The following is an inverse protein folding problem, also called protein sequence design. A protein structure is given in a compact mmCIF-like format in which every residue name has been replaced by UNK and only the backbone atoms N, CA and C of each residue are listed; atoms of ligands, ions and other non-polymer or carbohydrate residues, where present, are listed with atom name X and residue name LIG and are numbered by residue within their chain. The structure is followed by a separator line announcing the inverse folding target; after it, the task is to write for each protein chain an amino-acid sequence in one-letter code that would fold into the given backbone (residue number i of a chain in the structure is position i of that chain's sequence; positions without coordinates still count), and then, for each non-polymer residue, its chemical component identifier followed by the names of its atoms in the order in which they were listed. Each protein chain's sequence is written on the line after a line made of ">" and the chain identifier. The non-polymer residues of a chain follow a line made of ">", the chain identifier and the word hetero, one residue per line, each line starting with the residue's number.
data_IF_884986031780
#
_entry.id   IF_884986031780
#
_cell.length_a   1.000
_cell.length_b   1.000
_cell.length_c   1.000
_cell.angle_alpha   90.00
_cell.angle_beta   90.00
_cell.angle_gamma   90.00
#
_symmetry.space_group_name_H-M   'P 1'
#
loop_
_entity.id
_entity.type
_entity.pdbx_description
1 polymer ?
#
# COMPACT_ATOMS: atom_id res chain seq x y z
N UNK A 1 -22.49 -15.27 -67.82
CA UNK A 1 -21.28 -14.85 -66.45
C UNK A 1 -20.66 -16.49 -66.85
N UNK A 2 -19.47 -16.16 -67.26
CA UNK A 2 -18.69 -17.31 -67.90
C UNK A 2 -18.33 -17.68 -66.00
N UNK A 3 -17.84 -19.25 -66.38
CA UNK A 3 -17.20 -19.63 -65.49
C UNK A 3 -15.71 -19.11 -64.91
N UNK A 4 -14.71 -18.94 -65.77
CA UNK A 4 -13.58 -17.93 -65.69
C UNK A 4 -13.70 -17.20 -64.82
N UNK A 5 -14.78 -16.53 -65.35
CA UNK A 5 -14.91 -14.61 -64.12
C UNK A 5 -15.34 -15.04 -63.38
N UNK A 6 -16.26 -16.43 -62.45
CA UNK A 6 -16.24 -16.76 -61.48
C UNK A 6 -15.12 -17.04 -60.79
N UNK A 7 -14.52 -17.94 -61.00
CA UNK A 7 -13.24 -18.62 -60.02
C UNK A 7 -12.42 -17.36 -60.13
N UNK A 8 -12.15 -16.26 -61.32
CA UNK A 8 -11.12 -15.24 -60.91
C UNK A 8 -11.58 -14.52 -59.60
N UNK A 9 -13.16 -14.22 -59.21
CA UNK A 9 -13.84 -13.03 -58.20
C UNK A 9 -13.74 -14.21 -57.00
N UNK A 10 -13.45 -15.53 -56.80
CA UNK A 10 -13.56 -16.01 -56.02
C UNK A 10 -11.97 -15.76 -55.39
N UNK A 11 -11.37 -16.25 -55.88
CA UNK A 11 -9.54 -15.72 -55.65
C UNK A 11 -9.66 -14.51 -55.01
N UNK A 12 -9.67 -13.56 -55.60
CA UNK A 12 -9.57 -11.92 -55.53
C UNK A 12 -10.24 -11.95 -54.06
N UNK A 13 -11.27 -12.18 -53.73
CA UNK A 13 -12.23 -12.31 -52.33
C UNK A 13 -11.23 -13.30 -51.48
N UNK A 14 -10.49 -14.26 -51.33
CA UNK A 14 -9.77 -14.88 -50.24
C UNK A 14 -8.55 -14.50 -50.22
N UNK A 15 -8.13 -13.38 -50.99
CA UNK A 15 -6.66 -12.65 -50.51
C UNK A 15 -7.11 -11.37 -49.88
N UNK A 16 -8.51 -10.60 -50.01
CA UNK A 16 -8.58 -9.83 -49.29
C UNK A 16 -8.93 -10.22 -47.80
N UNK A 17 -9.74 -11.61 -47.49
CA UNK A 17 -10.06 -12.25 -46.44
C UNK A 17 -8.81 -12.44 -45.65
N UNK A 18 -7.91 -12.57 -46.51
CA UNK A 18 -6.40 -12.55 -45.87
C UNK A 18 -5.69 -12.17 -45.89
N UNK A 19 -5.57 -10.87 -46.09
CA UNK A 19 -4.91 -9.41 -46.08
C UNK A 19 -5.90 -8.81 -44.49
N UNK A 20 -7.18 -8.92 -44.90
CA UNK A 20 -7.95 -8.37 -43.71
C UNK A 20 -7.68 -9.31 -42.45
N UNK A 21 -7.41 -10.27 -42.23
CA UNK A 21 -7.41 -11.38 -41.31
C UNK A 21 -5.90 -11.08 -40.89
N UNK A 22 -5.00 -11.05 -41.48
CA UNK A 22 -3.34 -10.57 -41.10
C UNK A 22 -3.19 -9.00 -40.29
N UNK A 23 -4.12 -8.34 -41.60
CA UNK A 23 -4.12 -6.78 -40.62
C UNK A 23 -4.58 -6.73 -39.62
N UNK A 24 -6.13 -7.16 -39.23
CA UNK A 24 -6.65 -7.91 -37.46
C UNK A 24 -6.03 -8.55 -37.00
N UNK A 25 -5.04 -9.43 -37.25
CA UNK A 25 -3.61 -10.43 -36.37
C UNK A 25 -2.79 -9.21 -36.03
N UNK A 26 -2.19 -8.56 -37.05
CA UNK A 26 -1.11 -6.94 -36.98
C UNK A 26 -1.69 -6.36 -35.88
N UNK A 27 -2.98 -6.04 -36.02
CA UNK A 27 -3.56 -4.32 -35.34
C UNK A 27 -3.85 -4.96 -33.69
N UNK A 28 -4.53 -6.45 -33.40
CA UNK A 28 -4.33 -7.19 -32.37
C UNK A 28 -2.96 -7.33 -31.34
N UNK A 29 -2.10 -7.68 -32.37
CA UNK A 29 -0.95 -8.01 -31.88
C UNK A 29 0.42 -6.92 -30.85
N UNK A 30 -0.22 -5.89 -30.61
CA UNK A 30 0.04 -4.55 -29.91
C UNK A 30 -0.55 -4.06 -28.72
N UNK A 31 -0.30 -4.91 -27.56
CA UNK A 31 -0.39 -4.44 -26.31
C UNK A 31 -1.29 -5.96 -25.34
N UNK A 32 0.09 -6.57 -24.99
CA UNK A 32 -0.51 -8.29 -24.43
C UNK A 32 0.48 -8.00 -23.47
N UNK A 33 0.56 -6.99 -22.27
CA UNK A 33 0.99 -7.51 -20.98
C UNK A 33 0.23 -7.21 -19.53
N UNK A 34 -0.57 -6.29 -19.91
CA UNK A 34 -1.64 -5.60 -18.83
C UNK A 34 -3.07 -6.31 -18.47
N UNK A 35 -3.03 -7.74 -19.18
CA UNK A 35 -4.45 -8.27 -18.65
C UNK A 35 -4.53 -9.26 -17.92
N UNK A 36 -3.19 -9.99 -17.61
CA UNK A 36 -3.49 -10.66 -16.33
C UNK A 36 -3.36 -9.76 -15.03
N UNK A 37 -3.21 -8.22 -14.38
CA UNK A 37 -2.68 -8.09 -13.32
C UNK A 37 -4.05 -7.28 -12.62
N UNK A 38 -5.49 -7.02 -13.64
CA UNK A 38 -6.40 -6.40 -13.35
C UNK A 38 -6.97 -7.39 -12.20
N UNK A 39 -6.40 -9.18 -12.04
CA UNK A 39 -7.27 -10.27 -11.57
C UNK A 39 -6.72 -10.77 -10.00
N UNK A 40 -5.59 -10.05 -9.67
CA UNK A 40 -5.33 -10.16 -8.28
C UNK A 40 -4.97 -8.59 -7.81
N UNK A 41 -6.18 -8.27 -7.04
CA UNK A 41 -6.21 -7.48 -5.84
C UNK A 41 -6.94 -8.35 -4.48
N UNK A 42 -6.50 -8.39 -3.72
CA UNK A 42 -6.89 -8.43 -2.30
C UNK A 42 -8.27 -7.92 -1.54
N UNK A 43 -8.87 -7.02 -2.59
CA UNK A 43 -10.44 -6.42 -2.15
C UNK A 43 -11.10 -5.53 -3.25
N UNK A 44 -11.46 -6.61 -4.36
CA UNK A 44 -12.32 -6.01 -4.84
C UNK A 44 -12.41 -4.45 -5.91
N UNK A 45 -11.89 -3.78 -5.87
CA UNK A 45 -11.53 -2.43 -6.43
C UNK A 45 -10.33 -2.35 -7.60
N UNK A 46 -10.89 -2.41 -8.74
CA UNK A 46 -10.14 -1.94 -9.85
C UNK A 46 -8.80 -1.40 -9.38
N UNK A 47 -7.48 -1.41 -9.85
CA UNK A 47 -6.37 0.11 -9.70
C UNK A 47 -6.60 0.61 -10.79
N UNK A 48 -6.52 1.92 -10.44
CA UNK A 48 -6.51 3.53 -12.17
C UNK A 48 -5.68 2.65 -12.21
N UNK A 49 -5.46 3.07 -13.70
CA UNK A 49 -4.43 2.64 -14.67
C UNK A 49 -3.30 4.15 -14.41
N UNK A 50 -3.71 5.57 -13.50
CA UNK A 50 -2.68 6.30 -13.26
C UNK A 50 -2.19 5.79 -12.19
N UNK A 51 -1.98 5.48 -11.42
CA UNK A 51 -2.03 4.82 -10.16
C UNK A 51 -0.61 3.55 -10.56
N UNK A 52 -1.54 2.35 -11.77
CA UNK A 52 -0.11 1.69 -11.95
C UNK A 52 0.52 1.87 -12.61
N UNK A 53 0.19 2.82 -13.66
CA UNK A 53 1.50 3.55 -14.45
C UNK A 53 2.37 4.54 -13.24
N UNK A 54 2.06 4.76 -12.46
CA UNK A 54 2.73 5.45 -11.37
C UNK A 54 3.71 3.99 -11.08
N UNK A 55 3.39 3.36 -10.40
CA UNK A 55 3.95 1.95 -9.45
C UNK A 55 5.48 1.74 -10.23
N UNK A 56 4.67 1.54 -12.07
CA UNK A 56 5.84 1.08 -12.99
C UNK A 56 7.03 1.86 -13.18
N UNK A 57 6.39 3.77 -12.98
CA UNK A 57 7.78 4.71 -13.48
C UNK A 57 8.82 4.41 -11.96
N UNK A 58 8.31 3.86 -10.88
CA UNK A 58 8.82 3.83 -9.46
C UNK A 58 9.84 2.44 -9.37
N UNK A 59 9.35 2.33 -10.58
CA UNK A 59 10.72 0.29 -10.95
C UNK A 59 10.31 -0.28 -10.47
N UNK A 60 8.87 -0.78 -9.80
CA UNK A 60 7.69 -2.22 -9.59
C UNK A 60 7.67 -2.65 -10.57
N UNK A 61 8.10 -4.08 -10.40
CA UNK A 61 7.68 -5.34 -11.65
C UNK A 61 6.14 -5.47 -10.90
N UNK A 62 5.42 -6.02 -11.63
CA UNK A 62 3.80 -6.84 -11.21
C UNK A 62 3.96 -7.80 -9.77
N UNK A 63 4.52 -8.45 -9.53
CA UNK A 63 4.99 -8.74 -7.88
C UNK A 63 5.39 -7.87 -7.11
N UNK A 64 6.00 -6.92 -7.25
CA UNK A 64 6.51 -6.01 -6.22
C UNK A 64 5.06 -5.73 -5.78
N UNK A 65 4.63 -5.05 -6.91
CA UNK A 65 2.72 -4.24 -6.97
C UNK A 65 2.20 -4.99 -6.23
N UNK A 66 1.93 -6.42 -6.59
CA UNK A 66 0.87 -7.16 -5.67
C UNK A 66 1.42 -6.79 -4.24
N UNK A 67 2.90 -7.28 -4.34
CA UNK A 67 3.46 -7.23 -2.45
C UNK A 67 3.29 -5.86 -2.07
N UNK A 68 3.82 -4.81 -2.03
CA UNK A 68 3.41 -3.57 -1.88
C UNK A 68 2.08 -3.63 -1.96
N UNK A 69 1.14 -3.52 -2.34
CA UNK A 69 -0.37 -3.39 -1.79
C UNK A 69 -1.15 -4.52 -0.99
N UNK A 70 -0.30 -5.37 -1.14
CA UNK A 70 -0.83 -6.56 0.17
C UNK A 70 -0.08 -6.36 1.57
N UNK A 71 1.03 -5.64 1.55
CA UNK A 71 1.62 -5.35 2.72
C UNK A 71 0.72 -3.76 3.33
N UNK A 72 0.27 -2.62 2.17
CA UNK A 72 0.43 -1.43 2.73
C UNK A 72 -1.79 -1.53 2.98
N UNK A 73 -2.64 -2.43 2.34
CA UNK A 73 -3.35 -3.11 2.70
C UNK A 73 -3.74 -3.66 4.50
N UNK A 74 -2.30 -4.33 4.58
CA UNK A 74 -2.23 -4.65 6.23
C UNK A 74 -2.02 -3.72 6.82
N UNK A 75 -0.96 -2.92 6.63
CA UNK A 75 -0.71 -1.86 7.44
C UNK A 75 -2.14 -0.79 7.69
N UNK A 76 -2.56 -0.40 6.76
CA UNK A 76 -3.69 0.78 6.97
C UNK A 76 -4.86 -0.54 8.08
N UNK A 77 -5.33 -1.64 7.69
CA UNK A 77 -5.99 -2.66 8.32
C UNK A 77 -5.54 -2.09 10.35
N UNK A 78 -3.87 -2.08 10.33
CA UNK A 78 -3.57 -1.94 11.66
C UNK A 78 -4.00 -0.77 12.14
N UNK A 79 -3.45 0.80 11.47
CA UNK A 79 -3.96 1.72 11.74
C UNK A 79 -5.09 1.99 12.33
N UNK A 80 -6.18 1.94 11.24
CA UNK A 80 -7.64 1.68 11.67
C UNK A 80 -7.89 1.06 13.14
N UNK A 81 -7.36 -0.35 13.04
CA UNK A 81 -7.71 -0.78 14.29
C UNK A 81 -7.08 0.17 15.67
N UNK A 82 -6.10 0.40 15.60
CA UNK A 82 -5.46 1.53 16.57
C UNK A 82 -6.16 2.17 16.74
N UNK A 83 -6.74 3.13 15.80
CA UNK A 83 -7.62 4.36 15.64
C UNK A 83 -9.02 3.65 16.64
N UNK A 84 -10.01 2.55 16.15
CA UNK A 84 -10.99 2.07 16.73
C UNK A 84 -10.97 1.67 18.12
N UNK A 85 -9.52 1.32 18.30
CA UNK A 85 -9.41 0.82 20.06
C UNK A 85 -9.51 2.22 20.80
N UNK A 86 -8.79 3.15 20.07
CA UNK A 86 -8.18 4.32 20.61
C UNK A 86 -9.84 5.31 21.19
N UNK A 87 -10.62 5.40 20.11
CA UNK A 87 -11.92 6.22 20.37
C UNK A 87 -12.75 5.31 21.36
N UNK A 88 -12.59 3.98 21.46
CA UNK A 88 -13.43 3.25 22.73
C UNK A 88 -12.49 3.52 24.26
N UNK A 89 -11.22 3.62 24.13
CA UNK A 89 -10.78 3.92 25.62
C UNK A 89 -10.10 5.41 26.04
N UNK A 90 -10.81 5.76 26.94
CA UNK A 90 -10.29 6.81 27.43
C UNK A 90 -8.55 7.09 27.69
N UNK A 91 -8.35 6.17 28.20
CA UNK A 91 -6.74 6.04 28.70
C UNK A 91 -5.59 5.97 27.59
N UNK A 92 -6.07 5.34 26.26
CA UNK A 92 -5.48 5.21 25.20
C UNK A 92 -5.73 6.39 24.17
N UNK A 93 -6.84 7.07 24.25
CA UNK A 93 -7.29 8.36 23.62
C UNK A 93 -6.01 9.75 23.92
N UNK A 94 -6.04 9.72 25.44
CA UNK A 94 -5.41 10.96 25.70
C UNK A 94 -3.77 10.32 25.57
N UNK A 95 -3.21 9.20 25.38
CA UNK A 95 -2.23 8.86 25.35
C UNK A 95 -1.49 9.12 23.71
N UNK A 96 -2.90 8.93 22.98
CA UNK A 96 -2.93 9.38 21.55
C UNK A 96 -2.50 10.73 20.72
N UNK A 97 -3.57 11.36 22.22
CA UNK A 97 -3.43 13.02 21.57
C UNK A 97 -1.79 13.46 22.16
N UNK A 98 -1.79 13.00 23.14
CA UNK A 98 -0.05 13.54 23.67
C UNK A 98 0.82 12.95 22.46
N UNK A 99 0.71 12.38 22.18
CA UNK A 99 1.94 11.30 21.00
C UNK A 99 1.57 12.06 19.70
N UNK A 100 0.54 12.22 19.03
CA UNK A 100 0.19 12.52 18.00
C UNK A 100 -0.05 11.75 17.29
N UNK A 101 -0.22 10.21 17.51
CA UNK A 101 0.38 9.18 17.34
C UNK A 101 -0.18 8.79 16.12
N UNK A 102 -1.82 9.39 15.85
CA UNK A 102 -2.59 9.05 14.45
C UNK A 102 -2.21 10.22 13.30
N UNK A 103 -1.32 11.31 13.72
CA UNK A 103 -0.48 11.89 12.89
C UNK A 103 1.08 11.46 12.13
N UNK A 104 1.63 10.70 13.17
CA UNK A 104 2.40 9.92 12.59
C UNK A 104 2.44 8.59 11.90
N UNK A 105 1.55 7.58 12.25
CA UNK A 105 1.24 6.34 11.51
C UNK A 105 0.61 6.72 9.75
N UNK A 106 -0.60 8.06 9.81
CA UNK A 106 -0.57 8.34 8.11
C UNK A 106 0.55 8.93 7.89
N UNK A 107 0.82 9.63 8.41
CA UNK A 107 1.78 10.47 7.82
C UNK A 107 3.15 9.78 7.29
N UNK A 108 3.35 8.65 8.24
CA UNK A 108 4.32 7.68 7.37
C UNK A 108 4.11 6.56 6.53
N UNK A 109 2.64 6.09 6.68
CA UNK A 109 1.94 5.29 5.93
C UNK A 109 1.79 6.26 4.60
N UNK A 110 1.41 7.55 4.22
CA UNK A 110 1.64 8.38 3.02
C UNK A 110 2.71 8.18 2.53
N UNK A 111 3.98 8.46 3.21
CA UNK A 111 5.18 8.81 2.54
C UNK A 111 5.42 7.17 2.03
N UNK A 112 5.19 6.39 2.66
CA UNK A 112 5.75 4.74 1.90
C UNK A 112 4.64 4.40 0.31
N UNK A 113 3.41 4.70 0.56
CA UNK A 113 2.45 4.96 -0.55
C UNK A 113 3.06 6.03 -1.68
N UNK A 114 3.52 7.36 -1.33
CA UNK A 114 3.86 8.36 -2.12
C UNK A 114 5.41 7.67 -2.70
N UNK A 115 6.13 6.97 -2.19
CA UNK A 115 7.55 6.03 -2.74
C UNK A 115 7.58 4.68 -2.62
N UNK A 116 7.09 3.68 -3.23
CA UNK A 116 6.56 2.62 -3.28
C UNK A 116 8.34 2.05 -3.42
N UNK A 117 8.90 2.10 -4.29
CA UNK A 117 10.01 2.14 -4.65
C UNK A 117 11.29 1.48 -3.40
N UNK A 118 10.89 2.65 -2.12
CA UNK A 118 11.50 2.54 -1.03
C UNK A 118 11.04 1.68 0.30
N UNK A 119 10.02 1.26 -0.05
CA UNK A 119 9.74 -0.46 0.67
C UNK A 119 10.67 -0.85 1.80
N UNK A 120 11.68 -1.19 1.30
CA UNK A 120 12.22 -1.95 2.03
C UNK A 120 13.12 -0.92 3.27
N UNK A 121 13.43 0.45 3.14
CA UNK A 121 13.60 1.55 4.47
C UNK A 121 12.36 1.85 5.27
N UNK A 122 11.33 1.08 4.87
CA UNK A 122 10.43 1.46 5.82
C UNK A 122 10.04 -0.21 6.28
N UNK A 123 10.83 -1.46 5.98
CA UNK A 123 10.09 -2.57 6.44
C UNK A 123 10.65 -2.51 8.20
N UNK A 124 11.13 -2.11 9.23
CA UNK A 124 11.17 -2.31 10.29
C UNK A 124 9.81 -1.63 10.58
N UNK A 125 9.11 -0.56 10.63
CA UNK A 125 7.72 0.04 10.35
C UNK A 125 6.65 -0.65 9.97
N UNK A 126 6.98 -1.81 8.44
CA UNK A 126 5.78 -2.35 8.09
C UNK A 126 5.55 -3.49 8.58
N UNK A 127 6.71 -4.15 9.28
CA UNK A 127 7.02 -5.72 9.66
C UNK A 127 6.94 -6.39 10.63
N UNK A 128 7.27 -5.34 11.85
CA UNK A 128 7.90 -5.12 13.25
C UNK A 128 7.17 -4.10 14.23
N UNK A 129 7.20 -2.77 14.20
CA UNK A 129 7.39 -2.05 15.08
C UNK A 129 5.39 -1.42 15.21
N UNK A 130 4.61 -1.20 13.68
CA UNK A 130 3.11 -1.20 13.46
C UNK A 130 2.29 -2.20 13.68
N UNK A 131 2.96 -3.71 13.36
CA UNK A 131 2.21 -5.23 14.24
C UNK A 131 2.16 -4.92 15.51
N UNK A 132 3.12 -4.84 16.21
CA UNK A 132 3.89 -4.68 17.97
C UNK A 132 2.81 -3.70 18.75
N UNK A 133 2.89 -2.67 17.77
CA UNK A 133 1.88 -1.81 18.42
C UNK A 133 0.59 -2.35 18.15
N UNK A 134 -0.16 -2.13 17.14
CA UNK A 134 -1.38 -3.14 17.06
C UNK A 134 -1.43 -3.99 18.00
N UNK A 135 -0.59 -5.32 18.36
CA UNK A 135 -0.82 -6.15 19.40
C UNK A 135 -0.79 -5.64 21.19
N UNK A 136 -0.24 -4.74 20.69
CA UNK A 136 -0.23 -3.77 22.52
C UNK A 136 -1.48 -3.18 22.58
N UNK A 137 -2.10 -2.52 21.73
CA UNK A 137 -3.28 -2.25 21.75
C UNK A 137 -4.89 -3.03 21.86
N UNK A 138 -5.02 -4.05 21.48
CA UNK A 138 -5.54 -5.39 21.13
C UNK A 138 -5.67 -5.36 22.53
N UNK A 139 -3.84 -6.25 23.18
CA UNK A 139 -4.22 -6.80 24.14
C UNK A 139 -4.31 -5.90 25.46
N UNK A 140 -4.13 -4.54 25.61
CA UNK A 140 -4.59 -3.04 26.22
C UNK A 140 -5.69 -3.34 26.77
N UNK A 141 -6.65 -2.61 25.25
CA UNK A 141 -8.07 -2.82 25.18
C UNK A 141 -9.09 -4.28 25.89
N UNK A 142 -8.30 -5.17 25.58
CA UNK A 142 -9.29 -6.44 26.40
C UNK A 142 -8.87 -6.76 27.74
N UNK A 143 -7.71 -6.33 28.06
CA UNK A 143 -7.00 -6.17 29.56
C UNK A 143 -8.16 -5.12 30.26
N UNK A 144 -8.30 -4.03 30.20
CA UNK A 144 -8.94 -3.14 30.57
C UNK A 144 -10.42 -3.10 30.89
N UNK A 145 -11.15 -4.16 29.17
CA UNK A 145 -12.13 -4.05 29.88
C UNK A 145 -12.79 -5.04 30.92
N UNK A 146 -12.14 -6.10 31.24
CA UNK A 146 -12.00 -7.02 32.32
C UNK A 146 -12.72 -6.44 33.62
N UNK A 147 -13.99 -6.60 34.39
CA UNK A 147 -14.60 -6.31 35.18
C UNK A 147 -13.80 -6.09 36.69
N UNK A 148 -12.94 -7.37 36.63
CA UNK A 148 -12.31 -7.72 37.99
C UNK A 148 -10.83 -7.35 37.71
N UNK A 149 -10.46 -6.16 38.38
CA UNK A 149 -9.23 -5.63 38.12
C UNK A 149 -7.97 -5.69 39.76
N UNK A 150 -7.47 -6.21 39.69
CA UNK A 150 -6.84 -6.41 40.68
C UNK A 150 -5.00 -5.61 40.74
N UNK A 151 -4.46 -5.52 41.60
CA UNK A 151 -2.61 -4.61 40.90
C UNK A 151 -2.23 -5.26 40.27
N UNK A 152 -1.90 -6.79 39.70
CA UNK A 152 -1.04 -6.98 38.45
C UNK A 152 -1.95 -6.57 37.31
N UNK A 153 -3.56 -6.71 37.84
CA UNK A 153 -3.71 -6.06 35.98
C UNK A 153 -3.08 -4.87 35.40
N UNK A 154 -3.38 -3.59 37.06
CA UNK A 154 -2.90 -2.34 36.79
C UNK A 154 -1.45 -2.22 36.13
N UNK A 155 -0.79 -3.05 36.97
CA UNK A 155 0.51 -2.81 36.53
C UNK A 155 0.75 -3.06 35.19
N UNK A 156 0.18 -4.79 34.61
CA UNK A 156 -0.05 -4.93 33.39
C UNK A 156 -0.26 -4.10 31.95
N UNK A 157 -1.29 -3.04 32.66
CA UNK A 157 -1.83 -2.07 31.73
C UNK A 157 -0.69 -0.91 31.64
N UNK A 158 -0.15 -0.52 32.71
CA UNK A 158 1.18 0.27 32.96
C UNK A 158 2.49 0.09 32.09
N UNK A 159 2.85 -1.04 32.28
CA UNK A 159 3.84 -1.81 31.21
C UNK A 159 3.26 -1.65 29.64
N UNK A 160 1.98 -1.69 29.38
CA UNK A 160 1.70 -1.50 27.74
C UNK A 160 1.62 -0.56 27.66
N UNK A 161 1.52 0.64 28.43
CA UNK A 161 1.69 2.22 27.99
C UNK A 161 3.34 2.47 28.21
N UNK A 162 3.93 1.96 28.35
CA UNK A 162 5.86 1.92 28.36
C UNK A 162 5.82 1.55 26.89
N UNK A 163 5.31 0.53 26.92
CA UNK A 163 5.96 -0.24 25.92
C UNK A 163 5.04 0.31 24.03
N UNK A 164 3.37 0.97 24.53
CA UNK A 164 3.34 2.18 23.33
C UNK A 164 4.21 3.08 23.32
N UNK A 165 4.70 4.00 24.18
CA UNK A 165 5.50 5.04 24.18
C UNK A 165 6.79 4.66 23.20
N UNK A 166 7.55 3.32 23.69
CA UNK A 166 8.98 3.34 23.07
C UNK A 166 8.36 2.81 21.65
N UNK A 167 7.28 2.05 21.52
CA UNK A 167 6.59 1.94 19.72
C UNK A 167 6.96 3.05 19.52
N UNK A 168 6.48 3.96 19.79
CA UNK A 168 6.24 5.21 19.16
C UNK A 168 7.47 6.48 18.88
N UNK A 169 8.36 6.30 19.55
CA UNK A 169 9.77 6.74 19.55
C UNK A 169 10.32 6.00 18.20
N UNK A 170 10.34 4.97 18.38
CA UNK A 170 11.38 4.08 17.48
C UNK A 170 10.39 3.81 16.02
N UNK A 171 9.03 4.40 15.81
CA UNK A 171 8.19 4.50 14.38
C UNK A 171 8.76 6.24 14.08
N UNK A 172 8.66 7.40 15.11
CA UNK A 172 8.99 8.53 14.79
C UNK A 172 10.62 8.80 14.16
N UNK A 173 11.22 8.01 14.95
CA UNK A 173 12.87 7.70 14.24
C UNK A 173 13.05 7.07 12.85
N UNK A 174 12.14 6.10 13.00
CA UNK A 174 11.98 5.32 11.32
C UNK A 174 11.44 6.60 10.43
N UNK A 175 10.51 7.00 10.69
CA UNK A 175 9.65 8.10 10.13
C UNK A 175 10.48 9.31 9.55
N UNK A 176 11.17 9.70 10.39
CA UNK A 176 12.36 10.90 10.34
C UNK A 176 13.31 10.14 9.44
N UNK A 177 14.31 8.92 9.40
CA UNK A 177 14.94 8.57 8.69
C UNK A 177 14.16 8.22 7.32
N UNK A 178 13.43 8.06 7.18
CA UNK A 178 12.40 7.99 5.56
C UNK A 178 12.19 8.89 4.83
N UNK A 179 12.10 9.76 5.57
CA UNK A 179 11.97 11.29 4.94
C UNK A 179 13.56 12.39 5.18
N UNK A 180 14.32 11.63 5.42
CA UNK A 180 15.53 12.46 5.24
C UNK A 180 15.88 12.96 4.57
N UNK A 181 16.47 12.48 3.38
CA UNK A 181 16.63 13.08 2.21
C UNK A 181 15.48 14.07 1.57
N UNK A 182 14.51 14.26 1.85
CA UNK A 182 13.84 15.30 1.16
C UNK A 182 13.83 16.33 2.23
N UNK A 183 14.31 16.29 3.66
CA UNK A 183 14.74 17.46 4.34
C UNK A 183 15.91 17.99 4.22
N UNK A 184 17.20 17.38 3.19
CA UNK A 184 18.11 17.56 3.07
C UNK A 184 18.03 18.31 1.59
N UNK A 185 17.15 17.54 0.27
CA UNK A 185 17.02 18.46 -0.52
C UNK A 185 16.64 20.18 -0.41
N UNK A 186 15.33 20.05 0.61
CA UNK A 186 15.06 21.44 1.00
C UNK A 186 15.79 22.64 1.66
N UNK A 187 16.45 21.82 2.52
CA UNK A 187 17.92 22.77 2.95
C UNK A 187 18.79 23.10 2.03
N UNK A 188 18.82 22.35 1.23
CA UNK A 188 20.21 22.82 0.12
C UNK A 188 19.01 24.02 -0.71
N UNK A 189 18.23 23.77 -1.17
CA UNK A 189 17.35 24.76 -1.62
C UNK A 189 17.11 25.75 -1.34
N UNK A 190 16.60 26.06 0.30
CA UNK A 190 16.68 27.27 0.91
C UNK A 190 17.79 28.12 0.82
N UNK A 191 18.88 27.43 1.12
CA UNK A 191 20.28 28.14 1.43
C UNK A 191 20.64 28.54 -0.73
N UNK A 192 20.55 28.03 -1.60
CA UNK A 192 20.52 28.61 -2.95
C UNK A 192 19.90 29.70 -3.34
N UNK A 193 18.71 30.46 -2.04
CA UNK A 193 18.27 31.67 -2.44
C UNK A 193 18.70 33.16 -1.33
#
# INVERSE_FOLDING_TARGET
>A
MNFGNLILLIILICIAVGALWGLFYYLNTKSSSIEHIYKYSTRGRKISEKVLKNYYKEGLNDNDIRYFRETMATALKQINQIESLTDKNKTLSKLNQKLNLNKLLHGFFKEIVAKPSKIEEAGEFLYKELPALNTIYVKYSQIDSHLYKDQETDKVLQISIEAINNAYKKINEQYHKFIADDLDTLHEAANNF
#
